data_IF_956690471005
#
_entry.id   IF_956690471005
#
_cell.length_a   1.000
_cell.length_b   1.000
_cell.length_c   1.000
_cell.angle_alpha   90.00
_cell.angle_beta   90.00
_cell.angle_gamma   90.00
#
_symmetry.space_group_name_H-M   'P 1'
#
loop_
_entity.id
_entity.type
_entity.pdbx_description
1 polymer ?
#
# COMPACT_ATOMS: atom_id res chain seq x y z
N UNK A 1 -2.12 29.59 16.03
CA UNK A 1 -1.37 30.60 17.15
C UNK A 1 -0.09 30.18 17.78
N UNK A 2 1.16 30.77 17.29
CA UNK A 2 2.13 30.45 17.93
C UNK A 2 2.58 29.48 19.31
N UNK A 3 3.27 28.52 18.72
CA UNK A 3 4.40 28.05 19.50
C UNK A 3 6.01 27.63 18.87
N UNK A 4 6.18 29.25 18.77
CA UNK A 4 7.61 29.52 18.63
C UNK A 4 7.97 29.96 19.85
N UNK A 5 8.88 29.43 20.93
CA UNK A 5 9.37 30.22 21.80
C UNK A 5 9.96 29.06 23.07
N UNK A 6 10.13 27.74 23.15
CA UNK A 6 10.76 27.20 23.96
C UNK A 6 11.90 26.80 23.93
N UNK A 7 13.07 26.58 25.03
CA UNK A 7 14.31 26.11 24.86
C UNK A 7 14.60 24.45 24.63
N UNK A 8 15.29 24.39 23.71
CA UNK A 8 15.59 23.01 23.04
C UNK A 8 15.77 21.79 24.00
N UNK A 9 15.69 22.32 25.26
CA UNK A 9 16.40 21.09 26.45
C UNK A 9 14.63 20.91 26.71
N UNK A 10 13.48 21.86 27.06
CA UNK A 10 12.46 21.49 27.39
C UNK A 10 11.46 20.64 26.18
N UNK A 11 11.91 20.50 25.16
CA UNK A 11 11.40 19.73 24.09
C UNK A 11 12.19 18.56 24.13
N UNK A 12 13.10 18.42 24.44
CA UNK A 12 13.96 16.55 24.73
C UNK A 12 13.17 16.11 25.95
N UNK A 13 12.87 16.44 27.01
CA UNK A 13 12.63 16.25 28.26
C UNK A 13 10.86 15.78 27.95
N UNK A 14 10.25 16.31 27.49
CA UNK A 14 8.63 16.33 27.27
C UNK A 14 8.43 15.02 26.11
N UNK A 15 9.45 14.79 25.12
CA UNK A 15 9.83 13.70 24.12
C UNK A 15 10.03 12.23 24.62
N UNK A 16 10.87 12.60 25.89
CA UNK A 16 11.10 11.16 26.76
C UNK A 16 10.27 10.71 27.78
N UNK A 17 8.83 11.69 28.30
CA UNK A 17 8.28 11.18 28.92
C UNK A 17 7.09 10.60 27.93
N UNK A 18 6.90 11.20 27.12
CA UNK A 18 5.81 10.31 25.91
C UNK A 18 6.25 8.98 25.38
N UNK A 19 7.68 9.01 25.55
CA UNK A 19 8.10 7.44 24.78
C UNK A 19 7.71 6.54 26.14
N UNK A 20 8.25 7.00 27.39
CA UNK A 20 8.37 5.62 28.92
C UNK A 20 6.56 5.30 28.75
N UNK A 21 5.67 6.54 28.72
CA UNK A 21 4.24 6.47 28.69
C UNK A 21 3.42 5.36 27.76
N UNK A 22 3.94 5.79 26.53
CA UNK A 22 3.73 4.18 25.52
C UNK A 22 4.31 3.21 25.78
N UNK A 23 5.31 3.11 25.82
CA UNK A 23 6.21 1.74 26.06
C UNK A 23 5.01 1.15 27.58
N UNK A 24 5.16 1.91 28.48
CA UNK A 24 4.20 1.20 29.40
C UNK A 24 2.79 0.52 29.35
N UNK A 25 1.98 1.27 28.33
CA UNK A 25 0.56 0.99 27.67
C UNK A 25 0.82 -0.03 26.93
N UNK A 26 2.09 -0.49 25.99
CA UNK A 26 1.63 -1.73 25.34
C UNK A 26 2.43 -2.44 26.12
N UNK A 27 3.12 -2.50 26.94
CA UNK A 27 2.95 -3.61 28.13
C UNK A 27 1.47 -4.32 28.74
N UNK A 28 0.95 -3.65 28.87
CA UNK A 28 -0.70 -3.85 29.42
C UNK A 28 -1.16 -4.50 28.02
N UNK A 29 -1.13 -4.59 27.31
CA UNK A 29 -1.49 -4.87 26.34
C UNK A 29 -2.45 -4.10 25.95
N UNK A 30 -2.85 -2.73 25.66
CA UNK A 30 -3.72 -1.58 25.25
C UNK A 30 -3.37 -1.35 24.15
N UNK A 31 -3.04 -1.49 23.16
CA UNK A 31 -2.79 -0.67 21.69
C UNK A 31 -3.76 0.54 21.97
N UNK A 32 -2.45 1.50 21.08
CA UNK A 32 -2.25 2.77 21.04
C UNK A 32 -3.57 3.56 20.56
N UNK A 33 -3.76 2.69 19.36
CA UNK A 33 -4.89 2.67 18.31
C UNK A 33 -6.74 2.78 19.03
N UNK A 34 -6.83 2.69 20.41
CA UNK A 34 -8.29 2.48 20.60
C UNK A 34 -9.02 3.42 21.01
N UNK A 35 -7.70 4.67 21.41
CA UNK A 35 -8.75 5.79 21.62
C UNK A 35 -8.89 6.71 20.75
N UNK A 36 -9.34 6.15 19.14
CA UNK A 36 -9.82 7.64 18.07
C UNK A 36 -11.44 7.13 17.94
N UNK A 37 -11.75 6.36 18.81
CA UNK A 37 -13.56 5.45 18.56
C UNK A 37 -14.08 5.81 19.36
N UNK A 38 -14.38 7.66 19.86
CA UNK A 38 -15.58 8.17 20.71
C UNK A 38 -15.66 9.67 20.34
N UNK A 39 -16.38 9.83 19.73
CA UNK A 39 -16.75 11.08 19.45
C UNK A 39 -17.93 11.25 17.83
N UNK A 40 -19.26 10.46 18.35
CA UNK A 40 -20.02 10.79 17.14
C UNK A 40 -21.83 10.05 18.21
N UNK A 41 -21.86 10.54 19.64
CA UNK A 41 -23.43 10.32 19.98
C UNK A 41 -24.51 11.61 19.87
N UNK A 42 -25.12 10.35 19.09
CA UNK A 42 -26.86 11.21 18.91
C UNK A 42 -27.43 10.19 17.87
N UNK A 43 -27.79 9.59 18.12
CA UNK A 43 -29.18 8.74 17.58
C UNK A 43 -29.55 7.77 18.40
N UNK A 44 -30.94 7.80 18.78
CA UNK A 44 -31.30 6.92 19.82
C UNK A 44 -31.99 5.43 18.81
N UNK A 45 -32.02 4.83 19.45
CA UNK A 45 -33.27 3.50 19.23
C UNK A 45 -32.84 2.16 19.85
N UNK A 46 -33.69 1.80 20.80
CA UNK A 46 -33.72 0.80 21.97
C UNK A 46 -33.75 -0.39 20.64
N UNK A 47 -33.47 -1.40 20.84
CA UNK A 47 -34.44 -2.86 21.24
C UNK A 47 -33.09 -4.32 21.09
N UNK A 48 -33.54 -4.44 22.70
CA UNK A 48 -33.13 -6.13 23.20
C UNK A 48 -32.06 -7.10 22.97
N UNK A 49 -31.46 -7.50 23.81
CA UNK A 49 -31.08 -8.81 24.54
C UNK A 49 -31.42 -9.73 23.72
N UNK A 50 -30.47 -10.83 22.67
CA UNK A 50 -30.63 -11.79 22.83
C UNK A 50 -30.01 -12.79 22.04
N UNK A 51 -29.01 -13.72 22.67
CA UNK A 51 -28.36 -14.42 21.37
C UNK A 51 -26.58 -14.07 21.20
N UNK A 52 -25.49 -14.20 22.46
CA UNK A 52 -24.45 -14.05 22.35
C UNK A 52 -24.05 -15.71 22.55
N UNK A 53 -24.54 -16.77 20.81
CA UNK A 53 -23.49 -17.67 20.55
C UNK A 53 -22.53 -17.30 20.66
N UNK A 54 -21.39 -18.62 21.11
CA UNK A 54 -20.04 -18.75 21.67
C UNK A 54 -19.65 -19.04 20.07
N UNK A 55 -18.94 -18.29 19.23
CA UNK A 55 -18.87 -18.22 17.93
C UNK A 55 -16.99 -19.07 18.49
N UNK A 56 -16.53 -20.40 18.42
CA UNK A 56 -15.99 -20.95 18.48
C UNK A 56 -14.22 -20.39 17.69
N UNK A 57 -13.64 -20.24 18.63
CA UNK A 57 -12.20 -19.70 18.34
C UNK A 57 -11.36 -20.93 18.10
N UNK A 58 -11.04 -21.00 16.61
CA UNK A 58 -9.57 -21.11 15.79
C UNK A 58 -9.75 -20.92 14.16
N UNK A 59 -10.31 -21.23 14.12
CA UNK A 59 -10.07 -21.19 12.50
C UNK A 59 -10.56 -19.57 11.58
N UNK A 60 -10.93 -18.49 12.56
CA UNK A 60 -11.82 -17.41 11.96
C UNK A 60 -10.68 -16.72 11.78
N UNK A 61 -9.31 -16.82 11.75
CA UNK A 61 -8.11 -15.39 12.18
C UNK A 61 -7.18 -14.84 10.83
N UNK A 62 -7.13 -16.38 9.86
CA UNK A 62 -6.58 -16.20 8.80
C UNK A 62 -7.31 -15.08 7.89
N UNK A 63 -8.07 -15.97 7.18
CA UNK A 63 -8.90 -15.41 6.05
C UNK A 63 -9.63 -14.22 6.06
N UNK A 64 -10.28 -14.11 7.64
CA UNK A 64 -10.51 -12.60 7.55
C UNK A 64 -9.44 -11.49 7.38
N UNK A 65 -8.08 -11.50 8.40
CA UNK A 65 -7.42 -10.66 8.36
C UNK A 65 -6.53 -10.61 6.95
N UNK A 66 -6.17 -11.68 6.00
CA UNK A 66 -5.96 -11.43 4.69
C UNK A 66 -7.61 -10.98 3.85
N UNK A 67 -8.51 -11.09 3.77
CA UNK A 67 -9.09 -10.38 3.33
C UNK A 67 -8.97 -8.83 3.67
N UNK A 68 -9.16 -8.55 4.31
CA UNK A 68 -8.79 -7.04 5.60
C UNK A 68 -7.69 -6.41 4.89
N UNK A 69 -6.34 -7.17 4.73
CA UNK A 69 -5.20 -6.39 4.48
C UNK A 69 -5.16 -5.95 2.71
N UNK A 70 -5.79 -7.54 1.85
CA UNK A 70 -6.25 -6.96 0.59
C UNK A 70 -7.35 -5.77 0.28
N UNK A 71 -8.00 -5.75 1.05
CA UNK A 71 -9.66 -4.91 0.52
C UNK A 71 -8.54 -3.64 1.14
N UNK A 72 -7.95 -3.70 2.05
CA UNK A 72 -6.99 -2.27 2.97
C UNK A 72 -6.51 -1.55 1.63
N UNK A 73 -5.16 -2.48 0.96
CA UNK A 73 -4.09 -2.24 -0.25
C UNK A 73 -5.14 -2.40 -1.53
N UNK A 74 -6.18 -2.19 -1.72
CA UNK A 74 -7.04 -2.18 -2.96
C UNK A 74 -7.59 -0.09 -2.64
N UNK A 75 -8.06 -0.50 -1.04
CA UNK A 75 -8.31 0.77 -0.55
C UNK A 75 -7.30 2.41 -1.01
N UNK A 76 -6.29 2.02 -0.68
CA UNK A 76 -5.01 2.48 -0.67
C UNK A 76 -4.85 3.05 -1.77
N UNK A 77 -4.83 1.78 -2.83
CA UNK A 77 -4.28 1.69 -4.34
C UNK A 77 -4.67 2.41 -4.80
N UNK A 78 -6.64 2.64 -4.61
CA UNK A 78 -7.92 3.45 -5.16
C UNK A 78 -7.08 4.79 -4.93
N UNK A 79 -6.84 5.07 -3.45
CA UNK A 79 -6.64 6.83 -2.81
C UNK A 79 -5.57 7.45 -3.74
N UNK A 80 -4.26 6.65 -3.62
CA UNK A 80 -2.88 7.03 -4.57
C UNK A 80 -3.05 6.84 -5.89
N UNK A 81 -4.06 6.30 -6.92
CA UNK A 81 -4.48 6.11 -8.22
C UNK A 81 -5.21 7.85 -8.51
N UNK A 82 -5.97 8.57 -7.96
CA UNK A 82 -6.44 9.77 -7.51
C UNK A 82 -5.43 10.97 -7.12
N UNK A 83 -4.44 10.57 -6.60
CA UNK A 83 -3.45 11.41 -6.53
C UNK A 83 -2.43 11.80 -7.63
N UNK A 84 -2.15 10.49 -8.20
CA UNK A 84 -1.35 10.23 -9.50
C UNK A 84 -2.07 10.85 -10.46
N UNK A 85 -3.46 10.64 -10.98
CA UNK A 85 -4.01 11.38 -11.93
C UNK A 85 -4.24 12.54 -11.85
N UNK A 86 -4.47 13.47 -10.36
CA UNK A 86 -4.20 14.78 -10.15
C UNK A 86 -3.22 15.26 -10.66
N UNK A 87 -1.88 14.89 -10.01
CA UNK A 87 -0.82 15.21 -10.39
C UNK A 87 -0.32 14.82 -11.93
N UNK A 88 -0.36 14.12 -12.53
CA UNK A 88 -0.42 13.64 -13.99
C UNK A 88 -1.51 14.45 -15.15
N UNK A 89 -2.84 15.10 -14.65
CA UNK A 89 -3.53 15.65 -15.35
C UNK A 89 -2.88 17.38 -15.74
N UNK A 90 -1.70 17.90 -14.73
CA UNK A 90 -1.06 18.98 -15.33
C UNK A 90 -1.10 18.87 -16.67
N UNK A 91 -0.77 19.84 -17.53
CA UNK A 91 -0.66 19.78 -19.13
C UNK A 91 1.39 19.74 -19.18
N UNK A 92 1.24 18.49 -20.01
CA UNK A 92 3.13 18.14 -20.23
C UNK A 92 3.66 17.48 -19.13
N UNK A 93 2.99 16.51 -17.78
CA UNK A 93 3.88 15.82 -16.83
C UNK A 93 3.97 14.46 -17.24
N UNK A 94 2.22 14.10 -17.98
CA UNK A 94 2.18 12.94 -18.73
C UNK A 94 3.29 12.86 -19.43
N UNK A 95 3.89 13.51 -20.60
CA UNK A 95 4.80 13.51 -21.52
C UNK A 95 6.23 13.30 -20.54
N UNK A 96 5.99 13.94 -19.52
CA UNK A 96 7.64 14.03 -18.88
C UNK A 96 7.51 12.76 -18.00
N UNK A 97 6.21 12.10 -17.32
CA UNK A 97 6.74 10.93 -16.59
C UNK A 97 6.95 9.76 -17.83
N UNK A 98 6.31 10.00 -19.06
CA UNK A 98 6.28 9.04 -20.18
C UNK A 98 7.77 8.80 -20.76
N UNK A 99 8.76 10.21 -21.14
CA UNK A 99 9.70 10.26 -21.36
C UNK A 99 10.74 9.47 -20.33
N UNK A 100 10.51 9.64 -18.98
CA UNK A 100 11.60 9.07 -17.67
C UNK A 100 11.29 8.03 -17.21
N UNK A 101 10.19 6.70 -17.73
CA UNK A 101 9.58 5.92 -17.65
C UNK A 101 10.72 4.57 -16.94
N UNK A 102 11.34 4.70 -18.17
CA UNK A 102 12.62 3.72 -18.00
C UNK A 102 13.20 3.90 -17.01
N UNK A 103 13.80 5.02 -16.95
CA UNK A 103 14.27 5.37 -15.42
C UNK A 103 14.12 5.13 -14.21
N UNK A 104 12.57 5.68 -13.87
CA UNK A 104 11.70 5.31 -12.99
C UNK A 104 11.78 3.46 -12.74
N UNK A 105 11.11 2.89 -13.81
CA UNK A 105 10.77 1.45 -13.42
C UNK A 105 12.25 0.54 -13.37
N UNK A 106 13.16 1.45 -13.97
CA UNK A 106 14.79 0.22 -13.99
C UNK A 106 15.22 0.22 -12.48
N UNK A 107 14.79 1.82 -12.01
CA UNK A 107 15.19 1.97 -10.31
C UNK A 107 14.18 1.14 -9.77
N UNK A 108 12.78 1.30 -9.89
CA UNK A 108 11.82 0.34 -9.14
C UNK A 108 12.29 -1.15 -9.11
N UNK A 109 12.54 -1.55 -10.07
CA UNK A 109 12.79 -3.25 -10.35
C UNK A 109 14.62 -3.22 -10.05
N UNK A 110 15.05 -2.38 -9.21
CA UNK A 110 16.56 -2.52 -9.38
C UNK A 110 17.31 -3.86 -8.78
N UNK A 111 18.10 -4.50 -8.86
CA UNK A 111 18.63 -5.52 -8.72
C UNK A 111 19.00 -4.77 -6.36
N UNK A 112 19.63 -3.54 -6.90
CA UNK A 112 19.28 -3.19 -5.64
C UNK A 112 18.58 -3.37 -4.58
N UNK A 113 17.42 -3.76 -5.00
CA UNK A 113 16.46 -3.44 -4.01
C UNK A 113 15.55 -4.97 -4.22
N UNK A 114 16.64 -5.96 -4.30
CA UNK A 114 16.83 -7.21 -4.40
C UNK A 114 15.55 -8.28 -5.39
N UNK A 115 14.69 -7.40 -6.69
CA UNK A 115 14.57 -7.95 -7.66
C UNK A 115 15.17 -8.35 -8.57
N UNK A 116 14.67 -9.40 -9.43
CA UNK A 116 15.54 -9.66 -10.30
C UNK A 116 14.37 -9.37 -11.81
N UNK A 117 14.94 -8.90 -12.41
CA UNK A 117 14.16 -8.10 -13.65
C UNK A 117 14.44 -8.05 -15.01
N UNK A 118 14.29 -8.55 -16.30
CA UNK A 118 14.03 -8.71 -17.30
C UNK A 118 13.61 -7.54 -18.50
N UNK A 119 14.37 -6.37 -18.73
CA UNK A 119 13.76 -5.77 -19.77
C UNK A 119 13.08 -6.18 -21.32
N UNK A 120 11.92 -6.31 -21.22
CA UNK A 120 10.98 -7.08 -22.55
C UNK A 120 10.95 -5.65 -23.95
N UNK A 121 10.77 -4.71 -23.46
CA UNK A 121 10.87 -3.55 -24.73
C UNK A 121 11.13 -1.95 -23.99
N UNK A 122 11.62 -1.37 -24.82
CA UNK A 122 12.04 0.08 -24.31
C UNK A 122 10.91 1.01 -24.95
N UNK A 123 10.86 2.29 -24.69
CA UNK A 123 9.92 3.48 -25.17
C UNK A 123 10.51 4.06 -26.81
N UNK A 124 9.42 3.98 -27.65
CA UNK A 124 8.50 4.97 -27.22
C UNK A 124 7.52 4.24 -27.17
N UNK A 125 7.14 3.11 -28.25
CA UNK A 125 5.82 2.51 -27.81
C UNK A 125 5.20 1.86 -26.77
N UNK A 126 6.04 0.89 -26.21
CA UNK A 126 5.86 0.15 -25.08
C UNK A 126 6.94 -0.14 -23.98
N UNK A 127 6.90 0.32 -22.82
CA UNK A 127 7.94 -0.22 -21.70
C UNK A 127 7.27 -1.91 -21.02
N UNK A 128 8.29 -2.24 -21.15
CA UNK A 128 8.15 -3.55 -21.15
C UNK A 128 9.01 -4.41 -19.95
N UNK A 129 8.56 -4.95 -19.01
CA UNK A 129 9.48 -5.40 -17.73
C UNK A 129 8.58 -6.80 -17.63
N UNK A 130 9.61 -7.79 -17.30
CA UNK A 130 9.19 -8.94 -16.29
C UNK A 130 9.70 -9.30 -14.95
N UNK A 131 9.29 -9.24 -14.34
CA UNK A 131 9.84 -9.82 -12.72
C UNK A 131 9.87 -11.12 -12.30
N UNK A 132 11.32 -11.56 -12.72
CA UNK A 132 11.07 -12.99 -12.12
C UNK A 132 11.40 -13.36 -11.17
N UNK A 133 12.17 -12.53 -10.08
CA UNK A 133 11.72 -12.78 -8.46
C UNK A 133 11.58 -11.41 -7.90
N UNK A 134 10.63 -11.61 -6.71
CA UNK A 134 10.05 -10.76 -6.16
C UNK A 134 10.66 -10.49 -4.81
N UNK A 135 11.47 -10.04 -4.11
CA UNK A 135 12.12 -9.77 -2.72
C UNK A 135 10.33 -9.73 -1.91
N UNK A 136 9.60 -9.23 -1.70
CA UNK A 136 8.53 -9.51 -0.82
C UNK A 136 7.33 -10.55 -0.85
N UNK A 137 7.75 -11.24 -2.33
CA UNK A 137 7.44 -12.40 -2.24
C UNK A 137 7.89 -13.28 -1.78
N UNK A 138 9.23 -13.57 -1.64
CA UNK A 138 10.18 -14.51 -1.35
C UNK A 138 10.18 -14.43 0.45
N UNK A 139 10.13 -13.27 0.45
CA UNK A 139 9.39 -12.84 2.14
C UNK A 139 8.55 -13.06 2.61
N UNK A 140 7.45 -13.28 2.26
CA UNK A 140 6.19 -13.94 2.44
C UNK A 140 6.35 -15.36 2.42
N UNK A 141 7.07 -15.88 1.72
CA UNK A 141 7.08 -17.26 1.70
C UNK A 141 7.99 -17.90 2.82
N UNK A 142 9.08 -16.86 2.96
CA UNK A 142 10.08 -17.37 4.46
C UNK A 142 9.19 -17.51 5.63
N UNK A 143 7.88 -16.26 5.63
CA UNK A 143 7.28 -15.93 6.99
C UNK A 143 6.22 -17.18 6.77
N UNK A 144 6.26 -17.94 6.06
CA UNK A 144 5.13 -19.24 6.04
C UNK A 144 3.26 -18.43 5.57
N UNK A 145 3.36 -17.03 4.79
CA UNK A 145 2.45 -16.41 4.99
C UNK A 145 2.69 -15.35 3.68
N UNK A 146 2.32 -16.66 2.09
CA UNK A 146 2.89 -16.06 0.65
C UNK A 146 1.50 -14.75 0.48
N UNK A 147 0.24 -15.12 0.93
CA UNK A 147 -0.67 -14.16 0.80
C UNK A 147 -0.62 -12.94 1.50
N UNK A 148 -0.04 -12.55 2.33
CA UNK A 148 0.41 -11.28 3.04
C UNK A 148 1.07 -10.49 1.55
N UNK A 149 1.57 -10.91 0.73
CA UNK A 149 2.42 -10.03 -0.37
C UNK A 149 1.17 -9.26 -1.02
N UNK A 150 -0.05 -10.16 -1.18
CA UNK A 150 -1.27 -9.76 -2.29
C UNK A 150 -1.86 -8.79 -1.85
N UNK A 151 -1.56 -7.81 -0.51
CA UNK A 151 -1.67 -6.34 -0.35
C UNK A 151 -1.05 -5.36 -1.00
N UNK A 152 -0.05 -5.32 -0.81
CA UNK A 152 1.14 -5.05 -1.87
C UNK A 152 0.83 -4.92 -3.53
N UNK A 153 0.62 -6.29 -4.10
CA UNK A 153 0.37 -6.49 -5.42
C UNK A 153 -1.20 -5.62 -6.01
N UNK A 154 -2.20 -5.57 -4.95
CA UNK A 154 -3.41 -5.31 -5.39
C UNK A 154 -3.07 -3.20 -5.13
N UNK A 155 -2.33 -2.79 -4.24
CA UNK A 155 -2.22 -1.42 -3.92
C UNK A 155 -1.62 -1.06 -5.28
N UNK A 156 -0.32 -2.16 -5.54
CA UNK A 156 -0.17 -1.60 -6.86
C UNK A 156 -0.41 -1.59 -8.51
N UNK A 157 -1.56 -2.70 -8.86
CA UNK A 157 -1.83 -2.66 -9.76
C UNK A 157 -3.30 -1.32 -9.44
N UNK A 158 -3.75 -1.15 -8.76
CA UNK A 158 -4.64 -0.19 -8.43
C UNK A 158 -3.80 1.45 -8.79
N UNK A 159 -2.75 1.68 -8.27
CA UNK A 159 -2.21 2.84 -7.83
C UNK A 159 -1.62 3.09 -9.42
N UNK A 160 -1.58 2.04 -10.02
CA UNK A 160 -0.69 2.26 -11.69
C UNK A 160 -1.52 2.71 -12.91
N UNK A 161 -2.77 2.27 -11.88
CA UNK A 161 -4.12 2.79 -12.96
C UNK A 161 -4.26 4.28 -13.34
N UNK A 162 -3.81 4.84 -11.52
CA UNK A 162 -4.37 5.95 -11.72
C UNK A 162 -3.02 7.88 -12.90
N UNK A 163 -1.85 6.90 -13.78
CA UNK A 163 -1.43 7.76 -14.66
C UNK A 163 -2.09 7.74 -15.98
N UNK A 164 -2.50 9.48 -16.06
CA UNK A 164 -2.72 10.25 -17.00
C UNK A 164 -2.48 9.12 -18.51
N UNK A 165 -2.89 9.11 -19.34
CA UNK A 165 -2.45 8.71 -20.85
C UNK A 165 -0.92 8.04 -20.92
N UNK A 166 -1.22 7.04 -19.70
CA UNK A 166 -0.37 6.02 -19.28
C UNK A 166 -1.42 4.50 -19.47
N UNK A 167 -1.06 3.62 -19.83
CA UNK A 167 -2.05 2.53 -20.07
C UNK A 167 -1.03 1.20 -19.30
N UNK A 168 -1.20 1.18 -18.18
CA UNK A 168 -0.72 -0.14 -17.16
C UNK A 168 -2.07 -1.78 -17.95
N UNK A 169 -1.30 -2.33 -18.27
CA UNK A 169 -1.45 -4.07 -18.19
C UNK A 169 -0.25 -4.59 -17.39
N UNK A 170 -1.22 -5.47 -16.29
CA UNK A 170 -0.26 -7.03 -15.57
C UNK A 170 -0.90 -7.96 -15.71
N UNK A 171 -0.60 -8.49 -17.03
CA UNK A 171 -1.31 -9.77 -17.37
C UNK A 171 -0.41 -11.31 -16.53
N UNK A 172 0.25 -11.11 -15.65
CA UNK A 172 0.60 -12.32 -14.58
C UNK A 172 1.43 -11.93 -13.33
N UNK A 173 1.70 -12.46 -12.43
CA UNK A 173 2.44 -12.02 -10.67
C UNK A 173 2.77 -13.24 -10.66
N UNK A 174 4.44 -13.37 -9.95
CA UNK A 174 4.91 -14.21 -9.36
C UNK A 174 4.16 -14.94 -8.07
N UNK A 175 3.62 -13.65 -7.41
CA UNK A 175 2.45 -14.00 -6.28
C UNK A 175 1.19 -14.63 -6.34
N UNK A 176 0.88 -14.81 -7.57
CA UNK A 176 -0.16 -15.53 -8.40
C UNK A 176 -0.07 -16.89 -8.66
N UNK A 177 1.25 -17.42 -8.42
CA UNK A 177 1.78 -18.63 -8.88
C UNK A 177 2.29 -19.15 -10.60
N UNK A 178 2.64 -17.26 -11.06
CA UNK A 178 3.08 -17.14 -12.53
C UNK A 178 4.48 -17.09 -12.67
N UNK A 179 4.90 -17.53 -13.73
CA UNK A 179 6.08 -17.58 -13.79
C UNK A 179 7.24 -16.33 -13.70
N UNK A 180 6.67 -15.24 -13.78
CA UNK A 180 6.79 -13.67 -14.14
C UNK A 180 6.02 -12.81 -13.77
N UNK A 181 6.01 -11.73 -13.21
CA UNK A 181 5.08 -10.45 -13.30
C UNK A 181 5.20 -10.34 -14.14
N UNK A 182 4.36 -10.00 -14.98
CA UNK A 182 4.28 -8.44 -16.30
C UNK A 182 3.99 -7.94 -16.73
N UNK A 183 4.87 -6.58 -16.19
CA UNK A 183 4.24 -5.19 -16.39
C UNK A 183 4.19 -4.46 -17.94
N UNK A 184 3.24 -4.19 -18.70
CA UNK A 184 3.32 -3.82 -19.80
C UNK A 184 2.73 -2.23 -19.49
N UNK A 185 3.27 -1.41 -19.77
CA UNK A 185 3.10 0.15 -20.12
C UNK A 185 3.18 0.89 -21.49
N UNK A 186 1.96 1.43 -21.77
CA UNK A 186 1.71 2.20 -22.94
C UNK A 186 1.24 3.70 -22.96
N UNK A 187 1.83 4.82 -23.62
CA UNK A 187 1.62 5.98 -24.21
C UNK A 187 0.15 5.81 -24.91
N UNK A 188 -1.01 6.76 -24.39
CA UNK A 188 -2.30 6.60 -24.84
C UNK A 188 -2.90 7.95 -24.53
N UNK A 189 -2.42 9.01 -25.46
CA UNK A 189 -3.15 10.25 -25.40
C UNK A 189 -4.99 10.44 -25.10
N UNK A 190 -5.55 9.23 -25.21
CA UNK A 190 -6.91 9.60 -25.40
C UNK A 190 -7.42 8.49 -23.94
N UNK A 191 -6.62 8.09 -22.67
CA UNK A 191 -6.67 7.42 -21.88
C UNK A 191 -6.90 8.65 -20.51
N UNK A 192 -8.12 9.20 -20.29
CA UNK A 192 -8.74 10.51 -19.60
C UNK A 192 -7.96 10.63 -18.26
#
# INVERSE_FOLDING_TARGET
MVLQGLPKEARDFAGQRRRRQDMDRCRQGISPYSCFATGTEAAQGRHDASGRGAVSNAAAKGEDAEGLLNGYGEAMGRRFARIIHALTSLPGVDRLVWRHVGSVMKKASSENLGYRSQLVSEPPEMYGVDILSCPYHELAKALGNEKAVLCICHMDKEYSQGFRHIRYDRNSAVSEGARACEYRLRFDAKKA
#
